data_IF_039955493315
#
_entry.id   IF_039955493315
#
_cell.length_a   1.000
_cell.length_b   1.000
_cell.length_c   1.000
_cell.angle_alpha   90.00
_cell.angle_beta   90.00
_cell.angle_gamma   90.00
#
_symmetry.space_group_name_H-M   'P 1'
#
loop_
_entity.id
_entity.type
_entity.pdbx_description
1 polymer ?
#
# COMPACT_ATOMS: atom_id res chain seq x y z
N UNK A 1 5.23 -16.73 -16.85
CA UNK A 1 4.24 -15.87 -16.40
C UNK A 1 4.35 -14.51 -16.62
N UNK A 2 3.37 -13.91 -17.10
CA UNK A 2 3.26 -12.51 -16.98
C UNK A 2 2.59 -11.87 -15.96
N UNK A 3 3.16 -11.09 -15.10
CA UNK A 3 2.83 -9.77 -14.35
C UNK A 3 1.72 -8.85 -14.66
N UNK A 4 0.82 -9.24 -14.18
CA UNK A 4 0.01 -7.98 -14.13
C UNK A 4 0.55 -6.47 -13.87
N UNK A 5 1.01 -5.34 -14.57
CA UNK A 5 1.38 -4.07 -14.36
C UNK A 5 1.04 -3.11 -13.26
N UNK A 6 -0.58 -3.56 -13.82
CA UNK A 6 -1.51 -2.59 -12.79
C UNK A 6 -1.59 -3.04 -11.75
N UNK A 7 -1.18 -4.68 -11.04
CA UNK A 7 -1.37 -5.14 -9.98
C UNK A 7 -0.72 -4.91 -9.09
N UNK A 8 -1.06 -4.66 -8.01
CA UNK A 8 -0.68 -3.96 -6.59
C UNK A 8 -1.55 -4.56 -5.02
N UNK A 9 -0.56 -5.12 -4.03
CA UNK A 9 -1.10 -5.44 -2.80
C UNK A 9 -0.64 -4.93 -1.52
N UNK A 10 -0.92 -3.87 -0.68
CA UNK A 10 -0.40 -3.19 0.81
C UNK A 10 -0.94 -4.25 1.54
N UNK A 11 0.12 -4.57 2.97
CA UNK A 11 -0.30 -5.40 3.56
C UNK A 11 0.19 -4.49 4.86
N UNK A 12 -0.76 -4.45 5.61
CA UNK A 12 -0.63 -3.50 6.76
C UNK A 12 -0.62 -4.61 8.17
N UNK A 13 0.71 -4.43 9.01
CA UNK A 13 1.37 -5.18 9.91
C UNK A 13 1.05 -4.60 10.90
N UNK A 14 0.01 -5.39 11.75
CA UNK A 14 -0.25 -5.13 13.30
C UNK A 14 0.33 -6.12 14.57
N UNK A 15 0.17 -5.78 15.31
CA UNK A 15 0.81 -7.05 16.20
C UNK A 15 -0.11 -8.66 16.63
N UNK A 16 -0.83 -8.31 16.09
CA UNK A 16 -1.73 -9.56 16.11
C UNK A 16 -2.50 -10.14 14.89
N UNK A 17 -1.96 -9.48 13.61
CA UNK A 17 -2.08 -9.78 12.40
C UNK A 17 -1.98 -9.04 11.13
N UNK A 18 -2.48 -9.14 10.24
CA UNK A 18 -2.61 -8.75 8.93
C UNK A 18 -3.53 -8.24 8.34
N UNK A 19 -3.46 -7.09 7.91
CA UNK A 19 -4.83 -6.50 6.81
C UNK A 19 -3.71 -6.63 5.81
N UNK A 20 -4.62 -7.46 3.94
CA UNK A 20 -4.47 -7.14 3.07
C UNK A 20 -5.20 -6.78 2.11
N UNK A 21 -4.72 -5.42 1.17
CA UNK A 21 -5.58 -4.73 0.17
C UNK A 21 -4.82 -4.80 -0.91
N UNK A 22 -5.91 -5.26 -1.99
CA UNK A 22 -5.36 -5.23 -3.26
C UNK A 22 -5.77 -5.01 -4.32
N UNK A 23 -5.11 -4.52 -5.04
CA UNK A 23 -5.74 -4.02 -7.14
C UNK A 23 -5.26 -4.27 -8.18
N UNK A 24 -6.01 -4.92 -9.18
CA UNK A 24 -5.67 -5.38 -10.11
C UNK A 24 -5.80 -4.26 -11.47
N UNK A 25 -5.83 -2.78 -11.13
CA UNK A 25 -6.04 -2.24 -11.96
C UNK A 25 -4.92 -0.49 -11.69
N UNK A 26 -4.76 -0.25 -10.63
CA UNK A 26 -4.35 0.95 -9.91
C UNK A 26 -2.84 0.71 -9.44
N UNK A 27 -2.33 -0.26 -9.79
CA UNK A 27 -0.96 -0.06 -8.67
C UNK A 27 -0.18 1.14 -8.73
N UNK A 28 -0.04 1.78 -9.68
CA UNK A 28 0.29 2.95 -10.19
C UNK A 28 -0.19 4.14 -9.28
N UNK A 29 -1.09 4.21 -8.43
CA UNK A 29 -1.52 5.41 -7.55
C UNK A 29 -1.67 4.63 -6.32
N UNK A 30 -0.86 3.32 -5.90
CA UNK A 30 -0.79 2.62 -4.53
C UNK A 30 0.02 3.13 -3.29
N UNK A 31 1.59 4.16 -3.78
CA UNK A 31 2.31 4.55 -3.07
C UNK A 31 1.46 5.98 -2.70
N UNK A 32 0.89 6.52 -3.62
CA UNK A 32 0.36 7.93 -3.78
C UNK A 32 -1.07 7.23 -2.11
N UNK A 33 -1.53 6.35 -2.38
CA UNK A 33 -2.56 6.28 -1.67
C UNK A 33 -2.30 5.99 -0.17
N UNK A 34 -0.97 5.31 0.07
CA UNK A 34 -0.46 5.14 1.60
C UNK A 34 -0.19 6.09 1.69
N UNK A 35 0.71 7.35 1.07
CA UNK A 35 1.43 8.15 1.36
C UNK A 35 0.36 9.16 1.85
N UNK A 36 -1.08 9.52 1.49
CA UNK A 36 -2.14 10.21 1.65
C UNK A 36 -2.68 9.84 3.25
N UNK A 37 -2.72 8.84 3.43
CA UNK A 37 -2.82 7.85 5.22
C UNK A 37 -1.99 8.20 5.57
N UNK A 38 -0.80 8.12 5.11
CA UNK A 38 0.33 8.69 6.52
C UNK A 38 0.94 10.07 6.92
N UNK A 39 0.62 10.88 6.16
CA UNK A 39 0.82 12.00 5.98
C UNK A 39 -0.03 13.14 7.26
N UNK A 40 -1.24 12.80 7.25
CA UNK A 40 -2.13 12.96 8.23
C UNK A 40 -1.58 12.72 9.95
N UNK A 41 -0.44 11.89 9.86
CA UNK A 41 0.30 11.85 10.83
C UNK A 41 -0.34 12.30 12.40
N UNK A 42 -1.17 10.62 12.13
CA UNK A 42 -2.09 10.61 13.40
C UNK A 42 -2.16 9.11 13.15
N UNK A 43 -1.94 7.93 14.31
CA UNK A 43 -2.46 7.03 14.36
C UNK A 43 -1.21 6.18 13.88
N UNK A 44 -0.09 6.14 13.65
CA UNK A 44 1.03 5.44 13.06
C UNK A 44 1.20 3.80 13.62
N UNK A 45 0.74 3.68 14.76
CA UNK A 45 0.79 2.47 15.36
C UNK A 45 -0.57 2.01 15.87
N UNK A 46 -1.78 2.40 15.08
CA UNK A 46 -2.96 1.41 14.62
C UNK A 46 -2.98 0.88 12.90
N UNK A 47 -3.20 -0.27 13.00
CA UNK A 47 -3.00 -0.70 11.83
C UNK A 47 -4.54 -0.60 11.34
N UNK A 48 -5.53 -1.00 12.64
CA UNK A 48 -7.07 -0.77 11.97
C UNK A 48 -7.50 0.60 11.59
N UNK A 49 -6.37 1.69 11.88
CA UNK A 49 -6.86 2.87 11.36
C UNK A 49 -6.49 3.25 9.66
N UNK A 50 -5.08 2.83 9.81
CA UNK A 50 -4.22 2.56 8.45
C UNK A 50 -4.61 1.97 8.02
N UNK A 51 -5.67 0.57 8.14
CA UNK A 51 -6.19 0.09 6.88
C UNK A 51 -7.46 0.90 6.07
N UNK A 52 -7.81 1.08 6.95
CA UNK A 52 -9.11 2.21 6.51
C UNK A 52 -9.26 3.13 5.84
N UNK A 53 -8.01 4.11 6.27
CA UNK A 53 -7.32 5.25 5.87
C UNK A 53 -6.85 4.77 4.51
N UNK A 54 -5.96 4.38 4.41
CA UNK A 54 -5.62 3.42 2.89
C UNK A 54 -6.34 3.02 1.77
N UNK A 55 -7.53 2.28 2.39
CA UNK A 55 -8.48 1.61 1.44
C UNK A 55 -9.15 2.46 0.98
N UNK A 56 -9.81 3.20 1.97
CA UNK A 56 -10.52 4.51 1.62
C UNK A 56 -9.86 5.26 0.12
N UNK A 57 -8.53 5.53 -0.04
CA UNK A 57 -8.31 6.33 -0.83
C UNK A 57 -7.86 5.31 -2.12
N UNK A 58 -8.16 3.89 -1.46
CA UNK A 58 -8.12 3.09 -2.96
C UNK A 58 -9.37 3.35 -3.62
N UNK A 59 -10.19 3.25 -3.34
CA UNK A 59 -11.51 3.01 -3.58
C UNK A 59 -12.37 3.84 -4.90
N UNK A 60 -12.55 3.58 -5.90
CA UNK A 60 -13.14 4.03 -7.43
C UNK A 60 -14.43 4.48 -7.06
N UNK A 61 -14.87 5.51 -7.52
CA UNK A 61 -16.58 5.91 -7.82
C UNK A 61 -17.08 4.17 -8.29
N UNK A 62 -18.11 3.96 -7.85
CA UNK A 62 -18.96 3.00 -8.11
C UNK A 62 -18.43 1.64 -7.46
N UNK A 63 -17.40 1.73 -6.30
CA UNK A 63 -16.60 0.94 -6.04
C UNK A 63 -17.21 -0.30 -5.66
N UNK A 64 -18.80 -0.76 -5.67
CA UNK A 64 -19.61 -1.72 -5.02
C UNK A 64 -19.78 -2.99 -6.75
N UNK A 65 -19.58 -2.19 -7.68
CA UNK A 65 -19.49 -3.02 -9.22
C UNK A 65 -18.18 -4.30 -8.71
N UNK A 66 -19.13 -5.40 -9.17
CA UNK A 66 -18.34 -6.80 -9.47
C UNK A 66 -16.96 -6.73 -10.08
N UNK A 67 -17.36 -5.68 -11.11
CA UNK A 67 -15.87 -5.60 -12.27
C UNK A 67 -14.76 -5.18 -11.35
N UNK A 68 -14.89 -4.46 -10.54
CA UNK A 68 -13.93 -3.32 -10.07
C UNK A 68 -12.49 -4.17 -9.05
N UNK A 69 -11.53 -4.39 -9.95
CA UNK A 69 -10.43 -5.31 -9.44
C UNK A 69 -9.38 -4.74 -8.68
N UNK A 70 -10.51 -4.30 -6.95
CA UNK A 70 -9.75 -4.05 -6.27
C UNK A 70 -10.80 -4.80 -4.94
N UNK A 71 -9.87 -5.09 -3.82
CA UNK A 71 -10.34 -5.66 -2.58
C UNK A 71 -9.85 -5.64 -1.49
N UNK A 72 -10.14 -6.39 -0.82
CA UNK A 72 -9.51 -6.90 0.88
C UNK A 72 -9.51 -8.45 0.58
N UNK A 73 -7.94 -9.04 0.85
CA UNK A 73 -7.85 -10.31 0.51
C UNK A 73 -7.21 -10.88 1.81
N UNK A 74 -7.05 -12.01 1.87
CA UNK A 74 -6.67 -12.66 2.98
C UNK A 74 -4.99 -13.20 3.09
N UNK A 75 -4.45 -13.32 1.72
CA UNK A 75 -3.21 -13.54 2.14
C UNK A 75 -2.56 -12.95 1.05
N UNK A 76 -1.11 -13.06 0.98
CA UNK A 76 -0.31 -12.39 0.27
C UNK A 76 -0.43 -13.53 -0.92
N UNK A 77 -0.41 -12.32 -2.53
CA UNK A 77 -0.31 -13.04 -3.71
C UNK A 77 1.19 -12.79 -4.31
N UNK A 78 1.55 -13.88 -4.88
CA UNK A 78 2.53 -14.03 -6.10
C UNK A 78 3.04 -13.15 -7.07
N UNK A 79 1.68 -13.03 -7.96
CA UNK A 79 1.84 -12.44 -8.83
C UNK A 79 1.70 -11.22 -8.69
N UNK A 80 1.59 -10.11 -8.08
CA UNK A 80 1.43 -8.63 -8.28
C UNK A 80 3.01 -7.84 -8.45
N UNK A 81 2.66 -6.90 -8.97
CA UNK A 81 3.57 -6.22 -9.74
C UNK A 81 4.13 -5.39 -8.47
N UNK A 82 4.03 -4.79 -7.48
CA UNK A 82 4.33 -3.99 -6.55
C UNK A 82 3.44 -3.98 -5.51
N UNK A 83 4.93 -4.35 -4.19
CA UNK A 83 4.12 -4.69 -3.02
C UNK A 83 4.74 -3.80 -1.92
N UNK A 84 3.74 -3.27 -1.10
CA UNK A 84 4.11 -2.19 -0.23
C UNK A 84 3.59 -3.21 1.24
N UNK A 85 4.19 -3.18 2.36
CA UNK A 85 3.86 -3.46 3.26
C UNK A 85 4.45 -2.50 4.50
N UNK A 86 3.67 -2.17 5.26
CA UNK A 86 3.08 -1.22 6.31
C UNK A 86 3.11 -1.80 7.34
N UNK A 87 4.34 -1.60 7.80
CA UNK A 87 4.32 -2.33 9.46
C UNK A 87 4.09 -1.52 10.45
N UNK A 88 3.12 -1.29 11.26
CA UNK A 88 2.44 -0.39 12.29
C UNK A 88 3.26 -0.69 14.03
N UNK A 89 3.57 -1.41 13.78
CA UNK A 89 4.64 -2.41 15.02
C UNK A 89 5.94 -1.55 14.66
N UNK A 90 6.42 -1.30 13.55
CA UNK A 90 8.33 -0.87 13.50
C UNK A 90 8.06 0.09 13.32
N UNK A 91 6.99 0.90 12.53
CA UNK A 91 7.03 1.94 11.79
C UNK A 91 7.43 2.42 10.57
N UNK A 92 8.02 1.04 9.75
CA UNK A 92 8.68 0.81 8.80
C UNK A 92 7.69 0.76 7.40
N UNK A 93 7.85 1.70 6.22
CA UNK A 93 7.14 1.09 4.76
C UNK A 93 8.56 0.42 4.32
N UNK A 94 7.94 -0.56 3.60
CA UNK A 94 8.81 -1.33 2.06
C UNK A 94 8.04 -1.69 1.06
N UNK A 95 9.01 -0.91 0.35
CA UNK A 95 8.23 -0.70 -1.22
C UNK A 95 9.10 -1.77 -1.79
N UNK A 96 8.25 -2.48 -2.72
CA UNK A 96 8.88 -3.63 -3.67
C UNK A 96 8.62 -3.80 -5.06
N UNK A 97 8.82 -3.38 -5.84
CA UNK A 97 8.34 -3.40 -7.41
C UNK A 97 9.32 -5.55 -7.59
N UNK A 98 7.93 -5.96 -7.98
CA UNK A 98 8.60 -7.34 -8.80
C UNK A 98 8.81 -7.31 -9.40
N UNK A 99 8.54 -6.74 -10.59
CA UNK A 99 8.78 -6.16 -12.24
C UNK A 99 10.89 -6.51 -12.12
N UNK A 100 11.02 -5.58 -10.97
CA UNK A 100 12.58 -5.71 -10.79
C UNK A 100 12.90 -6.04 -9.40
N UNK A 101 13.18 -7.17 -9.30
CA UNK A 101 13.77 -7.62 -7.96
C UNK A 101 15.06 -7.35 -7.39
N UNK A 102 15.33 -6.19 -7.47
CA UNK A 102 16.34 -5.66 -6.82
C UNK A 102 15.73 -4.28 -6.20
N UNK A 103 14.49 -3.91 -6.82
CA UNK A 103 14.46 -2.80 -6.83
C UNK A 103 13.52 -2.97 -5.12
N UNK A 104 14.04 -2.29 -4.23
CA UNK A 104 12.95 -2.50 -2.78
C UNK A 104 13.88 -1.06 -2.29
N UNK A 105 12.84 -0.74 -1.26
CA UNK A 105 12.87 0.46 -0.26
C UNK A 105 12.23 0.32 0.64
N UNK A 106 13.09 0.53 1.81
CA UNK A 106 12.83 0.67 3.27
C UNK A 106 12.94 2.08 3.44
N UNK A 107 11.64 2.56 4.63
CA UNK A 107 11.93 3.87 5.07
C UNK A 107 10.83 3.67 6.20
N UNK A 108 11.67 4.34 6.97
CA UNK A 108 10.63 4.56 8.63
C UNK A 108 9.39 5.52 8.25
N UNK A 109 8.07 5.27 8.44
CA UNK A 109 7.18 6.23 8.35
C UNK A 109 7.61 7.65 8.25
N UNK A 110 8.19 8.43 8.91
CA UNK A 110 8.79 9.28 9.02
C UNK A 110 9.59 9.89 8.02
N UNK A 111 10.47 8.85 7.11
CA UNK A 111 11.36 9.18 6.37
C UNK A 111 10.51 9.10 5.27
N UNK A 112 9.94 8.12 5.02
CA UNK A 112 8.68 8.18 3.65
C UNK A 112 7.59 9.40 3.66
N UNK A 113 6.89 9.63 4.83
CA UNK A 113 6.27 11.03 4.27
C UNK A 113 7.21 12.23 3.92
N UNK A 114 8.38 12.16 4.79
CA UNK A 114 9.35 13.71 4.44
C UNK A 114 9.50 13.48 2.80
N UNK A 115 10.22 12.39 2.33
CA UNK A 115 10.66 12.30 1.00
C UNK A 115 9.82 11.91 -0.32
N UNK A 116 8.62 11.93 0.54
CA UNK A 116 7.91 11.50 -0.78
C UNK A 116 7.52 12.95 -0.97
N UNK A 117 7.12 13.73 -0.05
CA UNK A 117 6.10 15.10 0.00
C UNK A 117 7.19 15.98 -0.75
N UNK A 118 8.35 15.90 -0.66
CA UNK A 118 9.43 16.84 -1.04
C UNK A 118 9.66 16.25 -2.84
N UNK A 119 9.38 14.66 -3.25
CA UNK A 119 9.66 14.42 -4.66
C UNK A 119 7.84 14.98 -5.50
N UNK A 120 7.22 15.01 -4.49
CA UNK A 120 5.77 15.23 -4.90
C UNK A 120 5.74 16.77 -5.44
N UNK A 121 6.57 17.38 -4.84
CA UNK A 121 6.37 19.03 -5.15
C UNK A 121 7.47 19.21 -6.31
N UNK A 122 7.93 18.52 -7.02
CA UNK A 122 8.77 18.50 -8.17
C UNK A 122 7.62 18.43 -9.25
#
# INVERSE_FOLDING_TARGET
>A
MNINKNSGQVIIIGPYGSVYLYTHETANTLVSDVYDALKVGKRWDDPDYLSKMIFCRMLPLECWLEDKGFGIGTQLYNDVNLLITVNTVQQIITIHSMEDKYDKIMLTFEEFVESYANNASL
#
